data_IF_959834928856
#
_entry.id   IF_959834928856
#
_cell.length_a   1.000
_cell.length_b   1.000
_cell.length_c   1.000
_cell.angle_alpha   90.00
_cell.angle_beta   90.00
_cell.angle_gamma   90.00
#
_symmetry.space_group_name_H-M   'P 1'
#
loop_
_entity.id
_entity.type
_entity.pdbx_description
1 polymer ?
#
# COMPACT_ATOMS: atom_id res chain seq x y z
N UNK A 1 34.52 -52.55 40.45
CA UNK A 1 35.08 -51.92 39.51
C UNK A 1 33.43 -51.33 38.98
N UNK A 2 32.46 -51.01 39.25
CA UNK A 2 31.20 -50.56 38.64
C UNK A 2 31.26 -48.90 38.48
N UNK A 3 31.59 -48.16 39.54
CA UNK A 3 31.74 -47.04 38.86
C UNK A 3 32.03 -46.23 38.09
N UNK A 4 33.18 -46.39 37.57
CA UNK A 4 34.00 -45.77 36.36
C UNK A 4 33.14 -45.53 34.71
N UNK A 5 32.36 -46.53 34.66
CA UNK A 5 31.62 -46.79 33.71
C UNK A 5 30.24 -46.11 33.02
N UNK A 6 29.88 -45.80 34.93
CA UNK A 6 28.23 -45.17 34.62
C UNK A 6 28.86 -43.47 34.56
N UNK A 7 30.04 -43.13 34.92
CA UNK A 7 30.15 -41.44 35.26
C UNK A 7 29.92 -41.35 33.65
N UNK A 8 31.19 -41.92 32.72
CA UNK A 8 31.07 -41.80 31.51
C UNK A 8 30.34 -41.72 30.06
N UNK A 9 29.14 -42.28 30.71
CA UNK A 9 27.78 -42.46 30.32
C UNK A 9 27.65 -41.25 30.25
N UNK A 10 26.96 -40.55 31.60
CA UNK A 10 26.31 -39.47 32.43
C UNK A 10 27.06 -37.95 31.48
N UNK A 11 28.37 -37.92 31.25
CA UNK A 11 28.80 -37.00 30.72
C UNK A 11 28.59 -36.65 29.48
N UNK A 12 28.84 -37.67 28.70
CA UNK A 12 28.08 -37.62 27.22
C UNK A 12 26.39 -37.51 26.84
N UNK A 13 25.67 -38.11 28.31
CA UNK A 13 24.55 -37.72 27.82
C UNK A 13 24.29 -36.06 28.60
N UNK A 14 25.01 -35.86 29.15
CA UNK A 14 24.91 -34.07 29.86
C UNK A 14 25.28 -33.40 28.80
N UNK A 15 26.16 -33.55 27.83
CA UNK A 15 26.93 -32.55 26.75
C UNK A 15 25.43 -32.66 25.72
N UNK A 16 24.69 -33.91 25.29
CA UNK A 16 23.87 -33.69 24.37
C UNK A 16 22.30 -32.78 24.76
N UNK A 17 22.06 -33.82 25.87
CA UNK A 17 20.84 -32.31 26.70
C UNK A 17 20.97 -31.02 26.79
N UNK A 18 22.03 -30.79 26.77
CA UNK A 18 22.47 -28.67 27.23
C UNK A 18 22.57 -29.04 25.51
N UNK A 19 23.02 -29.31 24.42
CA UNK A 19 22.99 -28.82 22.88
C UNK A 19 21.35 -29.07 22.21
N UNK A 20 20.87 -29.92 22.48
CA UNK A 20 19.32 -30.05 22.79
C UNK A 20 18.66 -28.77 23.27
N UNK A 21 18.27 -28.51 24.30
CA UNK A 21 17.94 -27.58 25.23
C UNK A 21 18.17 -26.34 24.39
N UNK A 22 19.51 -25.48 24.09
CA UNK A 22 20.30 -24.66 23.55
C UNK A 22 19.68 -24.22 22.38
N UNK A 23 19.42 -25.40 21.13
CA UNK A 23 18.66 -26.00 19.83
C UNK A 23 17.11 -25.47 19.97
N UNK A 24 16.41 -26.19 20.72
CA UNK A 24 14.97 -25.93 21.24
C UNK A 24 14.65 -23.93 21.51
N UNK A 25 15.55 -23.67 22.61
CA UNK A 25 15.41 -22.08 22.52
C UNK A 25 15.98 -21.46 21.95
N UNK A 26 16.87 -21.60 20.96
CA UNK A 26 16.75 -20.79 19.52
C UNK A 26 15.83 -20.54 18.31
N UNK A 27 15.40 -21.77 18.08
CA UNK A 27 14.00 -22.16 17.55
C UNK A 27 12.57 -21.41 18.20
N UNK A 28 12.45 -21.74 19.63
CA UNK A 28 11.53 -20.86 19.99
C UNK A 28 11.72 -19.35 19.93
N UNK A 29 12.78 -18.76 19.97
CA UNK A 29 13.61 -16.96 19.58
C UNK A 29 12.91 -16.74 18.78
N UNK A 30 13.23 -17.65 17.39
CA UNK A 30 13.23 -17.34 15.89
C UNK A 30 11.86 -17.47 15.42
N UNK A 31 11.26 -18.18 16.03
CA UNK A 31 9.44 -18.38 15.86
C UNK A 31 8.65 -17.12 16.39
N UNK A 32 8.99 -16.96 17.69
CA UNK A 32 8.66 -15.49 18.52
C UNK A 32 8.84 -14.47 17.57
N UNK A 33 10.22 -14.02 16.92
CA UNK A 33 10.95 -12.99 16.42
C UNK A 33 9.61 -13.00 14.95
N UNK A 34 9.54 -14.16 14.28
CA UNK A 34 9.07 -14.91 12.83
C UNK A 34 7.66 -13.66 13.58
N UNK A 35 6.43 -14.31 14.56
CA UNK A 35 5.38 -14.04 14.84
C UNK A 35 5.46 -12.36 14.90
N UNK A 36 6.07 -12.02 15.87
CA UNK A 36 6.61 -10.18 15.90
C UNK A 36 6.71 -9.47 15.13
N UNK A 37 7.34 -9.83 14.14
CA UNK A 37 7.45 -9.45 12.77
C UNK A 37 6.50 -9.47 11.75
N UNK A 38 5.53 -10.61 12.10
CA UNK A 38 4.62 -11.01 11.01
C UNK A 38 3.22 -9.40 11.43
N UNK A 39 3.16 -10.17 13.36
CA UNK A 39 1.85 -8.92 13.59
C UNK A 39 2.77 -7.32 13.53
N UNK A 40 3.56 -6.79 13.96
CA UNK A 40 4.23 -6.01 13.08
C UNK A 40 4.11 -5.22 11.34
N UNK A 41 3.94 -5.59 10.75
CA UNK A 41 3.89 -5.78 9.17
C UNK A 41 2.09 -5.65 9.05
N UNK A 42 1.36 -6.29 9.91
CA UNK A 42 -0.46 -6.13 10.13
C UNK A 42 -0.45 -4.84 10.72
N UNK A 43 0.28 -4.64 11.58
CA UNK A 43 -0.37 -3.17 12.33
C UNK A 43 0.08 -1.89 11.34
N UNK A 44 1.48 -2.41 10.80
CA UNK A 44 1.99 -0.81 9.87
C UNK A 44 0.67 -1.14 8.36
N UNK A 45 0.05 -2.08 7.78
CA UNK A 45 -0.80 -2.04 6.87
C UNK A 45 -2.09 -1.70 7.35
N UNK A 46 -2.73 -2.32 8.79
CA UNK A 46 -3.51 -1.43 9.19
C UNK A 46 -3.82 0.08 9.27
N UNK A 47 -2.45 0.60 9.94
CA UNK A 47 -2.71 1.92 9.88
C UNK A 47 -2.43 3.11 8.71
N UNK A 48 -1.95 2.22 7.80
CA UNK A 48 -1.95 2.59 6.23
C UNK A 48 -2.98 2.51 5.47
N UNK A 49 -3.90 1.69 5.57
CA UNK A 49 -5.28 1.44 5.35
C UNK A 49 -5.70 2.84 5.92
N UNK A 50 -6.18 2.96 7.42
CA UNK A 50 -6.29 4.11 8.06
C UNK A 50 -6.78 5.10 7.49
N UNK A 51 -5.04 5.81 7.41
CA UNK A 51 -4.37 7.24 6.71
C UNK A 51 -5.00 7.14 5.30
N UNK A 52 -4.66 5.78 4.36
CA UNK A 52 -5.97 6.74 3.20
C UNK A 52 -7.27 6.86 3.18
N UNK A 53 -7.62 6.09 3.61
CA UNK A 53 -9.14 5.74 3.85
C UNK A 53 -10.17 6.73 3.49
N UNK A 54 -9.21 8.12 4.19
CA UNK A 54 -10.22 9.76 3.96
C UNK A 54 -9.99 9.89 2.20
N UNK A 55 -9.19 9.81 1.62
CA UNK A 55 -8.58 9.52 0.15
C UNK A 55 -9.42 9.18 -0.61
N UNK A 56 -9.44 7.81 -0.36
CA UNK A 56 -10.08 6.67 -1.08
C UNK A 56 -11.85 7.47 -0.94
N UNK A 57 -12.50 7.73 0.31
CA UNK A 57 -13.48 7.61 -0.03
C UNK A 57 -14.33 8.89 -0.53
N UNK A 58 -13.29 10.34 -0.42
CA UNK A 58 -13.24 11.40 -1.16
C UNK A 58 -13.16 11.09 -2.78
N UNK A 59 -12.62 10.39 -3.06
CA UNK A 59 -12.45 9.71 -4.56
C UNK A 59 -13.42 9.33 -5.16
N UNK A 60 -14.28 8.33 -4.20
CA UNK A 60 -15.48 8.26 -4.87
C UNK A 60 -16.51 8.54 -4.56
N UNK A 61 -16.67 9.79 -3.66
CA UNK A 61 -17.47 10.93 -3.73
C UNK A 61 -17.74 11.74 -4.66
N UNK A 62 -16.25 11.67 -4.91
CA UNK A 62 -15.73 12.94 -6.10
C UNK A 62 -16.40 12.34 -8.00
N UNK A 63 -16.07 10.83 -7.60
CA UNK A 63 -16.38 10.28 -8.81
C UNK A 63 -17.76 10.22 -8.81
N UNK A 64 -18.61 9.83 -8.19
CA UNK A 64 -19.95 9.55 -8.30
C UNK A 64 -20.67 10.91 -8.61
N UNK A 65 -20.07 12.05 -7.79
CA UNK A 65 -20.21 13.59 -8.53
C UNK A 65 -20.50 13.91 -9.51
N UNK A 66 -19.63 13.61 -10.65
CA UNK A 66 -18.92 13.48 -11.75
C UNK A 66 -19.46 12.95 -12.90
N UNK A 67 -19.62 11.65 -12.06
CA UNK A 67 -21.26 10.66 -12.78
C UNK A 67 -22.41 11.67 -12.87
N UNK A 68 -22.70 11.88 -11.98
CA UNK A 68 -24.23 12.56 -11.53
C UNK A 68 -23.88 14.02 -12.81
N UNK A 69 -23.09 14.55 -12.69
CA UNK A 69 -23.41 15.82 -13.31
C UNK A 69 -22.78 15.33 -14.93
N UNK A 70 -22.17 14.22 -15.22
CA UNK A 70 -22.53 13.95 -16.77
C UNK A 70 -23.51 13.23 -17.09
N UNK A 71 -24.23 13.10 -16.44
CA UNK A 71 -25.72 11.75 -16.58
C UNK A 71 -25.04 10.71 -16.94
N UNK A 72 -23.59 9.60 -16.39
CA UNK A 72 -23.59 8.68 -16.06
C UNK A 72 -24.00 7.69 -14.82
N UNK A 73 -24.35 8.61 -14.18
CA UNK A 73 -24.81 7.76 -12.48
C UNK A 73 -26.37 6.72 -12.51
N UNK A 74 -27.01 6.24 -12.07
CA UNK A 74 -28.24 5.41 -12.33
C UNK A 74 -29.30 6.33 -11.63
N UNK A 75 -29.01 7.17 -10.44
CA UNK A 75 -29.65 8.19 -9.62
C UNK A 75 -29.81 9.42 -10.38
N UNK A 76 -30.67 9.48 -11.15
CA UNK A 76 -31.21 10.90 -12.20
C UNK A 76 -32.17 11.61 -11.45
N UNK A 77 -32.23 11.29 -10.56
CA UNK A 77 -32.68 12.51 -9.23
C UNK A 77 -31.58 12.85 -8.69
N UNK A 78 -30.38 12.56 -8.53
CA UNK A 78 -29.43 13.66 -7.79
C UNK A 78 -29.09 14.84 -7.94
N UNK A 79 -28.73 15.51 -7.21
CA UNK A 79 -28.63 17.54 -7.06
C UNK A 79 -27.69 17.57 -8.47
N UNK A 80 -28.23 18.20 -9.48
CA UNK A 80 -27.01 18.37 -11.01
C UNK A 80 -27.25 17.43 -11.83
N UNK A 81 -27.51 15.99 -11.75
CA UNK A 81 -27.90 15.46 -12.57
C UNK A 81 -27.83 15.80 -13.84
N UNK A 82 -27.28 15.25 -14.93
CA UNK A 82 -27.00 15.88 -16.10
C UNK A 82 -26.62 17.49 -16.56
N UNK A 83 -26.22 18.34 -15.80
CA UNK A 83 -25.88 19.65 -15.71
C UNK A 83 -24.69 19.73 -16.71
N UNK A 84 -23.99 19.05 -16.99
CA UNK A 84 -23.06 19.21 -17.95
C UNK A 84 -22.80 18.34 -19.09
N UNK A 85 -23.94 17.44 -18.80
CA UNK A 85 -23.50 16.35 -20.25
C UNK A 85 -24.01 17.01 -21.31
N UNK A 86 -24.96 18.02 -21.71
CA UNK A 86 -25.51 18.72 -22.61
C UNK A 86 -24.26 20.10 -22.75
N UNK A 87 -24.49 19.85 -24.43
CA UNK A 87 -23.17 21.42 -24.96
C UNK A 87 -24.23 22.73 -24.67
N UNK A 88 -23.54 24.12 -24.57
CA UNK A 88 -24.32 25.13 -24.01
C UNK A 88 -25.15 25.56 -24.83
N UNK A 89 -26.25 25.67 -23.99
CA UNK A 89 -27.81 26.32 -25.08
C UNK A 89 -27.97 27.92 -24.38
N UNK A 90 -29.04 28.00 -25.28
CA UNK A 90 -29.57 29.73 -25.49
C UNK A 90 -30.12 29.43 -23.62
N UNK A 91 -30.56 28.60 -22.87
CA UNK A 91 -31.31 27.90 -21.88
C UNK A 91 -30.10 28.03 -20.18
N UNK A 92 -28.63 28.00 -20.88
CA UNK A 92 -27.53 28.54 -20.23
C UNK A 92 -27.38 30.03 -20.75
N UNK A 93 -27.94 30.62 -21.35
CA UNK A 93 -27.53 31.82 -21.25
C UNK A 93 -27.45 32.65 -20.58
N UNK A 94 -26.99 33.52 -19.74
CA UNK A 94 -26.96 34.30 -18.36
C UNK A 94 -26.38 35.70 -19.20
N UNK A 95 -26.72 36.75 -19.20
CA UNK A 95 -26.30 38.23 -19.46
C UNK A 95 -25.55 38.51 -18.60
N UNK A 96 -24.63 39.20 -18.53
CA UNK A 96 -23.61 39.85 -17.42
C UNK A 96 -24.69 40.99 -17.18
N UNK A 97 -24.73 41.42 -16.22
CA UNK A 97 -25.46 42.24 -15.27
C UNK A 97 -25.43 43.75 -15.89
N UNK A 98 -23.73 44.17 -16.63
CA UNK A 98 -23.75 45.05 -17.23
C UNK A 98 -23.65 45.24 -18.89
N UNK A 99 -24.18 44.22 -19.10
CA UNK A 99 -24.85 44.14 -20.73
C UNK A 99 -25.81 45.03 -21.14
N UNK A 100 -26.84 45.44 -20.48
CA UNK A 100 -28.07 46.35 -20.66
C UNK A 100 -27.49 47.96 -20.79
N UNK A 101 -26.55 48.07 -19.58
CA UNK A 101 -26.15 49.05 -19.29
C UNK A 101 -24.96 49.67 -20.44
N UNK A 102 -24.37 48.60 -21.45
CA UNK A 102 -23.88 48.76 -22.46
C UNK A 102 -24.06 49.48 -23.49
N UNK A 103 -25.08 48.44 -23.87
CA UNK A 103 -26.02 48.45 -25.03
C UNK A 103 -26.65 50.17 -25.09
N UNK A 104 -27.27 50.67 -23.84
CA UNK A 104 -28.31 51.54 -23.47
C UNK A 104 -26.98 52.72 -24.11
N UNK A 105 -26.00 53.04 -23.10
CA UNK A 105 -25.19 53.96 -23.29
C UNK A 105 -24.51 53.53 -24.70
N UNK A 106 -24.09 52.77 -25.57
CA UNK A 106 -23.69 52.70 -26.59
C UNK A 106 -24.34 53.42 -27.91
N UNK A 107 -25.55 53.07 -27.76
CA UNK A 107 -27.06 53.48 -28.50
C UNK A 107 -27.03 54.81 -28.66
N UNK A 108 -26.72 55.53 -27.06
CA UNK A 108 -27.13 57.11 -27.07
C UNK A 108 -25.55 57.56 -27.68
N UNK A 109 -24.67 57.46 -27.09
CA UNK A 109 -23.18 57.29 -27.81
C UNK A 109 -23.31 57.77 -29.49
N UNK A 110 -23.55 56.64 -30.03
CA UNK A 110 -23.76 57.06 -31.57
C UNK A 110 -25.04 57.67 -32.08
N UNK A 111 -26.74 57.76 -30.91
CA UNK A 111 -27.00 58.75 -31.58
C UNK A 111 -26.90 60.30 -31.40
N UNK A 112 -25.88 60.62 -30.39
CA UNK A 112 -25.56 61.82 -30.17
C UNK A 112 -23.94 62.03 -30.99
N UNK A 113 -24.03 61.46 -31.44
CA UNK A 113 -22.71 61.59 -33.28
C UNK A 113 -23.56 61.86 -34.10
N UNK A 114 -24.77 60.61 -34.37
CA UNK A 114 -25.04 60.94 -35.55
C UNK A 114 -25.70 62.58 -35.29
N UNK A 115 -26.24 63.25 -34.62
CA UNK A 115 -27.33 64.16 -34.33
C UNK A 115 -26.17 65.31 -34.56
N UNK A 116 -24.80 65.33 -34.17
CA UNK A 116 -24.10 66.67 -34.18
C UNK A 116 -23.34 66.92 -35.60
N UNK A 117 -23.79 65.59 -36.42
CA UNK A 117 -23.26 65.64 -37.80
C UNK A 117 -24.60 65.68 -38.78
N UNK A 118 -25.70 65.73 -37.97
CA UNK A 118 -27.10 66.30 -39.03
C UNK A 118 -27.86 64.99 -39.56
N UNK A 119 -27.04 64.28 -39.22
CA UNK A 119 -27.28 62.96 -40.03
C UNK A 119 -28.51 61.33 -39.31
N UNK A 120 -29.34 61.94 -38.40
CA UNK A 120 -30.04 60.90 -37.16
C UNK A 120 -30.24 60.20 -37.80
N UNK A 121 -31.50 60.26 -39.01
CA UNK A 121 -32.25 59.70 -40.05
C UNK A 121 -31.64 59.05 -40.97
N UNK A 122 -30.43 59.01 -40.93
CA UNK A 122 -29.51 58.72 -42.53
C UNK A 122 -29.08 57.20 -42.26
N UNK A 123 -29.17 56.42 -43.30
CA UNK A 123 -29.48 54.93 -43.59
C UNK A 123 -28.10 54.29 -42.92
N UNK A 124 -26.68 55.13 -42.59
CA UNK A 124 -25.60 54.80 -42.50
C UNK A 124 -25.68 54.69 -40.75
N UNK A 125 -26.58 55.79 -40.30
CA UNK A 125 -26.43 55.86 -38.66
C UNK A 125 -27.56 54.55 -38.40
N UNK A 126 -28.53 53.93 -39.20
CA UNK A 126 -29.36 52.84 -38.47
C UNK A 126 -28.54 51.65 -38.93
N UNK A 127 -27.57 51.53 -39.81
CA UNK A 127 -26.29 50.41 -39.95
C UNK A 127 -25.84 50.39 -38.83
N UNK A 128 -25.72 51.89 -38.77
CA UNK A 128 -24.34 51.84 -37.15
C UNK A 128 -24.71 51.25 -36.29
N UNK A 129 -25.77 51.56 -35.75
CA UNK A 129 -26.56 50.83 -34.71
C UNK A 129 -27.29 49.71 -34.57
N UNK A 130 -27.48 48.98 -35.71
CA UNK A 130 -27.38 47.19 -35.85
C UNK A 130 -26.24 46.85 -35.75
N UNK A 131 -25.18 47.24 -36.60
CA UNK A 131 -23.88 46.82 -36.48
C UNK A 131 -23.57 46.27 -34.63
N UNK A 132 -23.79 47.63 -34.05
CA UNK A 132 -23.21 47.78 -32.52
C UNK A 132 -24.26 46.90 -32.00
N UNK A 133 -25.57 46.76 -32.14
CA UNK A 133 -26.14 45.92 -31.48
C UNK A 133 -25.95 44.58 -31.56
N UNK A 134 -25.88 43.62 -33.39
CA UNK A 134 -24.90 42.84 -33.48
C UNK A 134 -23.91 42.36 -33.23
N UNK A 135 -22.86 43.66 -33.06
CA UNK A 135 -21.49 42.92 -32.47
C UNK A 135 -21.45 42.97 -30.81
N UNK A 136 -22.27 43.89 -30.65
CA UNK A 136 -22.96 43.56 -28.66
C UNK A 136 -23.07 42.00 -28.13
N UNK A 137 -24.06 41.95 -28.99
CA UNK A 137 -24.92 40.58 -28.81
C UNK A 137 -23.92 39.54 -28.65
N UNK A 138 -23.28 39.25 -30.00
CA UNK A 138 -22.42 37.74 -30.17
C UNK A 138 -20.60 38.09 -29.39
N UNK A 139 -20.85 39.24 -28.62
CA UNK A 139 -19.82 39.44 -27.86
C UNK A 139 -20.46 39.04 -26.65
N UNK A 140 -21.78 39.35 -25.95
CA UNK A 140 -22.17 38.71 -25.25
C UNK A 140 -22.38 37.33 -24.81
N UNK A 141 -22.68 36.72 -25.87
CA UNK A 141 -22.73 35.39 -26.15
C UNK A 141 -21.05 34.69 -26.07
N UNK A 142 -20.55 35.07 -26.15
CA UNK A 142 -19.32 34.61 -26.11
C UNK A 142 -18.76 34.85 -24.62
N UNK A 143 -18.88 35.69 -24.10
CA UNK A 143 -18.51 35.92 -22.68
C UNK A 143 -19.69 35.31 -21.98
N UNK A 144 -20.93 34.77 -22.45
CA UNK A 144 -21.58 33.94 -21.32
C UNK A 144 -20.76 32.57 -21.77
N UNK A 145 -21.08 31.92 -22.82
CA UNK A 145 -20.14 30.61 -22.77
C UNK A 145 -18.85 30.49 -22.46
N UNK A 146 -17.87 31.30 -22.10
CA UNK A 146 -16.78 31.80 -21.63
C UNK A 146 -16.60 31.47 -20.26
N UNK A 147 -18.15 32.40 -19.56
CA UNK A 147 -17.86 31.76 -18.18
C UNK A 147 -18.73 30.79 -17.57
N UNK A 148 -19.70 30.22 -18.66
CA UNK A 148 -20.39 28.53 -18.52
C UNK A 148 -18.85 27.70 -18.81
N UNK A 149 -17.91 27.91 -19.48
CA UNK A 149 -16.99 26.89 -19.59
C UNK A 149 -16.25 27.03 -18.30
N UNK A 150 -15.55 28.18 -17.82
CA UNK A 150 -14.80 28.30 -16.86
C UNK A 150 -15.84 28.07 -15.56
N UNK A 151 -16.75 28.19 -15.36
CA UNK A 151 -17.59 27.52 -13.85
C UNK A 151 -18.05 25.67 -14.26
N UNK A 152 -17.99 25.26 -15.57
CA UNK A 152 -17.47 23.87 -15.66
C UNK A 152 -15.96 23.45 -15.62
N UNK A 153 -15.57 23.94 -15.71
CA UNK A 153 -14.01 23.41 -15.78
C UNK A 153 -13.97 23.66 -13.55
N UNK A 154 -14.41 24.59 -13.63
CA UNK A 154 -14.10 24.77 -11.97
C UNK A 154 -14.92 23.90 -10.81
N UNK A 155 -15.57 23.40 -11.23
CA UNK A 155 -16.79 22.56 -10.81
C UNK A 155 -16.01 20.50 -11.15
N UNK A 156 -15.49 20.62 -12.52
CA UNK A 156 -15.55 19.10 -12.72
C UNK A 156 -13.94 19.29 -12.34
N UNK A 157 -13.01 19.75 -12.73
CA UNK A 157 -11.46 20.05 -12.19
C UNK A 157 -11.40 19.58 -11.08
N UNK A 158 -11.72 20.04 -9.88
CA UNK A 158 -11.72 19.50 -8.23
C UNK A 158 -12.11 18.07 -8.13
N UNK A 159 -13.36 17.96 -8.67
CA UNK A 159 -13.79 16.30 -8.47
C UNK A 159 -12.56 15.31 -9.10
N UNK A 160 -12.33 15.92 -10.87
CA UNK A 160 -10.90 14.58 -11.25
C UNK A 160 -10.31 15.06 -9.93
N UNK A 161 -9.40 15.74 -10.25
CA UNK A 161 -8.33 15.60 -8.30
C UNK A 161 -8.28 15.02 -7.38
N UNK A 162 -9.52 14.89 -7.08
CA UNK A 162 -10.52 13.87 -5.90
C UNK A 162 -10.14 12.65 -6.27
N UNK A 163 -10.77 12.47 -7.13
CA UNK A 163 -10.90 11.04 -8.02
C UNK A 163 -9.41 10.45 -8.32
N UNK A 164 -8.20 11.53 -8.63
CA UNK A 164 -6.99 10.74 -9.05
C UNK A 164 -6.30 10.24 -7.46
N UNK A 165 -6.47 11.56 -6.74
CA UNK A 165 -5.79 11.24 -5.30
C UNK A 165 -6.65 9.64 -4.70
N UNK A 166 -8.23 9.61 -4.56
CA UNK A 166 -8.52 8.45 -4.12
C UNK A 166 -7.64 7.18 -4.92
N UNK A 167 -7.82 7.15 -6.37
CA UNK A 167 -7.10 5.87 -7.26
C UNK A 167 -5.27 5.92 -7.00
N UNK A 168 -4.65 7.14 -6.57
CA UNK A 168 -3.68 7.00 -6.18
C UNK A 168 -3.71 6.14 -4.67
N UNK A 169 -4.25 6.61 -3.73
CA UNK A 169 -4.48 5.97 -2.46
C UNK A 169 -4.90 4.51 -2.38
N UNK A 170 -5.83 3.95 -3.21
CA UNK A 170 -5.73 2.50 -3.82
C UNK A 170 -4.78 1.94 -4.36
N UNK A 171 -4.07 2.78 -5.21
CA UNK A 171 -2.65 2.24 -6.07
C UNK A 171 -1.57 1.63 -4.46
N UNK A 172 -1.48 2.84 -3.43
CA UNK A 172 -0.85 2.80 -2.70
C UNK A 172 -1.04 1.26 -1.45
N UNK A 173 -2.39 1.47 -1.32
CA UNK A 173 -2.28 0.36 -0.83
C UNK A 173 -2.77 -1.30 -1.25
N UNK A 174 -2.73 -1.12 -2.59
CA UNK A 174 -2.58 -2.76 -3.28
C UNK A 174 -1.13 -2.64 -3.33
N UNK A 175 -0.23 -1.85 -3.52
CA UNK A 175 1.36 -2.18 -3.30
C UNK A 175 1.40 -2.16 -1.87
N UNK A 176 1.03 -1.66 -0.62
CA UNK A 176 1.63 -2.26 1.05
C UNK A 176 1.00 -3.44 1.09
N UNK A 177 -0.27 -4.00 0.65
CA UNK A 177 -1.05 -5.45 0.33
C UNK A 177 -0.03 -6.43 -0.02
N UNK A 178 0.12 -6.17 -1.18
CA UNK A 178 1.59 -6.96 -1.87
C UNK A 178 2.83 -7.29 -1.34
N UNK A 179 3.23 -6.34 -0.33
CA UNK A 179 4.52 -6.32 0.23
C UNK A 179 4.50 -6.58 1.74
N UNK A 180 3.11 -6.80 2.39
CA UNK A 180 2.82 -7.40 3.34
C UNK A 180 2.73 -8.43 3.14
N UNK A 181 1.49 -9.31 2.05
CA UNK A 181 1.88 -10.67 2.24
C UNK A 181 3.04 -11.04 1.71
N UNK A 182 4.30 -10.29 0.81
CA UNK A 182 5.13 -11.18 0.47
C UNK A 182 6.01 -11.57 1.97
N UNK A 183 6.00 -9.92 2.64
CA UNK A 183 6.42 -10.29 4.19
C UNK A 183 6.36 -11.31 5.70
N UNK A 184 5.45 -11.52 4.94
CA UNK A 184 4.24 -12.56 5.92
C UNK A 184 4.77 -13.78 5.40
N UNK A 185 4.65 -14.36 3.95
CA UNK A 185 5.15 -15.46 3.25
C UNK A 185 7.02 -15.45 3.82
N UNK A 186 7.70 -14.53 3.45
CA UNK A 186 9.06 -14.78 3.77
C UNK A 186 9.54 -15.22 5.49
N UNK A 187 8.53 -14.39 6.23
CA UNK A 187 8.49 -14.64 7.91
C UNK A 187 8.21 -16.37 8.12
N UNK A 188 6.97 -16.84 7.61
CA UNK A 188 6.33 -17.93 7.22
C UNK A 188 7.68 -18.99 6.93
N UNK A 189 8.31 -18.78 6.10
CA UNK A 189 9.43 -19.84 5.61
C UNK A 189 10.35 -19.64 6.34
N UNK A 190 10.83 -18.21 6.98
CA UNK A 190 11.92 -18.45 8.37
C UNK A 190 11.28 -19.22 9.10
N UNK A 191 10.44 -19.53 9.67
CA UNK A 191 9.37 -20.02 10.74
C UNK A 191 9.73 -21.54 10.55
N UNK A 192 9.48 -22.07 9.66
CA UNK A 192 9.43 -23.25 8.89
C UNK A 192 10.97 -24.02 8.80
N UNK A 193 12.19 -22.92 8.42
CA UNK A 193 13.91 -23.12 8.38
C UNK A 193 13.80 -23.45 9.53
N UNK A 194 13.72 -22.22 10.17
CA UNK A 194 14.44 -22.39 12.01
C UNK A 194 13.73 -24.08 12.96
N UNK A 195 12.36 -24.18 12.39
CA UNK A 195 11.73 -25.87 13.02
C UNK A 195 13.06 -26.69 11.78
N UNK A 196 13.05 -26.96 10.86
CA UNK A 196 13.51 -27.64 9.97
C UNK A 196 15.28 -28.16 10.85
N UNK A 197 15.83 -27.05 10.91
CA UNK A 197 17.12 -27.24 11.59
C UNK A 197 17.10 -27.31 12.54
N UNK A 198 16.17 -26.89 13.75
CA UNK A 198 16.23 -27.19 14.95
C UNK A 198 15.97 -28.78 14.92
N UNK A 199 15.03 -29.60 14.12
CA UNK A 199 15.22 -30.98 14.35
C UNK A 199 16.14 -31.99 13.65
N UNK A 200 17.11 -31.04 12.60
CA UNK A 200 18.21 -31.46 11.69
C UNK A 200 19.48 -31.72 13.02
N UNK A 201 19.39 -31.01 13.79
CA UNK A 201 20.35 -30.42 15.05
C UNK A 201 20.23 -31.14 16.07
N UNK A 202 18.99 -31.32 16.13
CA UNK A 202 18.52 -32.45 17.32
C UNK A 202 18.57 -34.01 16.85
N UNK A 203 18.65 -34.57 15.57
CA UNK A 203 19.08 -35.55 15.16
C UNK A 203 20.63 -35.68 14.85
N UNK A 204 21.62 -34.62 14.18
CA UNK A 204 22.90 -34.77 14.35
C UNK A 204 23.71 -34.43 16.27
N UNK A 205 22.89 -34.42 16.55
CA UNK A 205 23.08 -34.25 18.07
C UNK A 205 23.03 -35.46 19.04
N UNK A 206 21.88 -36.05 18.35
CA UNK A 206 21.64 -37.33 18.75
C UNK A 206 22.49 -38.87 18.38
N UNK A 207 23.13 -38.13 16.84
CA UNK A 207 23.68 -39.67 16.21
C UNK A 207 25.05 -39.10 16.74
N UNK A 208 25.60 -38.58 17.00
CA UNK A 208 26.99 -37.49 17.94
C UNK A 208 27.60 -38.08 19.27
N UNK A 209 26.13 -37.98 19.81
CA UNK A 209 25.88 -38.65 21.31
C UNK A 209 26.01 -39.80 21.17
N UNK A 210 25.16 -40.86 20.25
CA UNK A 210 25.26 -42.53 20.06
C UNK A 210 26.36 -43.03 19.57
N UNK A 211 27.16 -42.08 18.88
CA UNK A 211 28.40 -42.76 17.94
C UNK A 211 29.58 -42.04 19.21
N UNK A 212 29.80 -41.26 20.19
CA UNK A 212 30.81 -40.47 20.92
C UNK A 212 30.69 -42.37 22.42
N UNK A 213 29.66 -42.24 22.88
CA UNK A 213 28.80 -43.52 23.74
C UNK A 213 29.70 -44.81 23.03
N UNK A 214 29.40 -45.46 21.89
CA UNK A 214 29.86 -46.32 21.61
C UNK A 214 31.29 -46.44 21.42
N UNK A 215 31.92 -45.33 20.75
CA UNK A 215 33.10 -45.25 20.94
C UNK A 215 33.47 -45.59 21.95
N UNK A 216 33.49 -45.20 23.19
CA UNK A 216 33.64 -44.81 24.63
C UNK A 216 33.63 -46.08 25.64
N UNK A 217 32.63 -47.18 24.76
CA UNK A 217 32.05 -48.42 25.22
C UNK A 217 33.45 -49.32 24.77
N UNK A 218 33.69 -49.01 23.07
CA UNK A 218 34.52 -50.25 23.06
C UNK A 218 35.72 -49.55 23.39
N UNK A 219 36.25 -48.40 23.87
CA UNK A 219 37.46 -48.26 24.63
C UNK A 219 37.37 -48.62 25.69
N UNK A 220 36.73 -48.88 26.28
CA UNK A 220 36.59 -49.14 27.75
C UNK A 220 36.77 -50.50 27.73
N UNK A 221 36.33 -51.32 26.78
CA UNK A 221 36.39 -53.08 25.90
C UNK A 221 37.94 -53.51 26.23
N UNK A 222 38.51 -52.39 25.38
CA UNK A 222 39.40 -52.84 24.97
C UNK A 222 40.72 -52.61 25.74
N UNK A 223 40.43 -51.36 27.30
CA UNK A 223 41.26 -51.24 28.45
C UNK A 223 40.92 -52.04 29.28
N UNK A 224 39.91 -52.44 29.14
CA UNK A 224 39.92 -53.82 30.27
C UNK A 224 40.26 -54.98 29.67
N UNK A 225 40.22 -55.68 28.96
CA UNK A 225 41.12 -57.09 27.99
C UNK A 225 42.76 -56.59 28.12
N UNK A 226 43.35 -55.66 28.02
CA UNK A 226 44.62 -54.70 27.97
C UNK A 226 45.13 -55.26 29.76
N UNK A 227 44.14 -54.67 30.51
CA UNK A 227 44.69 -54.93 32.01
C UNK A 227 44.25 -56.43 32.48
N UNK A 228 43.27 -57.20 31.92
CA UNK A 228 43.19 -58.28 32.48
C UNK A 228 44.64 -59.65 31.82
N UNK A 229 44.89 -59.21 30.55
CA UNK A 229 46.24 -59.41 29.65
C UNK A 229 47.54 -59.58 30.73
N UNK A 230 47.53 -58.02 31.56
CA UNK A 230 48.77 -57.41 31.96
C UNK A 230 48.24 -58.34 33.22
N UNK A 231 47.74 -58.38 33.72
CA UNK A 231 47.18 -59.41 35.56
C UNK A 231 47.58 -60.52 35.29
N UNK A 232 47.30 -61.33 34.03
CA UNK A 232 47.86 -62.64 33.70
C UNK A 232 49.27 -62.76 33.70
N UNK A 233 50.10 -61.78 33.24
CA UNK A 233 51.09 -62.03 32.53
C UNK A 233 51.97 -61.39 34.28
N UNK A 234 51.14 -60.84 35.10
CA UNK A 234 52.15 -60.80 35.85
C UNK A 234 51.94 -61.69 36.94
N UNK A 235 50.80 -62.16 37.10
CA UNK A 235 50.28 -63.80 37.81
C UNK A 235 51.29 -65.15 37.14
N UNK A 236 51.87 -65.05 36.09
CA UNK A 236 52.83 -65.90 35.70
C UNK A 236 54.21 -65.71 35.72
N UNK A 237 54.84 -64.89 36.16
CA UNK A 237 55.98 -64.59 36.46
C UNK A 237 56.34 -64.16 37.86
N UNK A 238 55.33 -63.93 38.69
CA UNK A 238 55.65 -64.90 40.33
C UNK A 238 54.92 -66.31 40.50
N UNK A 239 54.62 -67.09 39.48
CA UNK A 239 54.57 -68.37 39.50
C UNK A 239 56.38 -68.80 39.63
N UNK A 240 57.30 -67.87 38.75
CA UNK A 240 58.45 -68.53 38.40
C UNK A 240 59.58 -68.50 39.42
N UNK A 241 59.32 -67.56 40.47
CA UNK A 241 59.91 -67.39 41.65
C UNK A 241 59.89 -68.05 42.94
#
# INVERSE_FOLDING_TARGET
>A
MVGAAAIVGGAALIGTAGSMYAADKAAGAQKRAARDAAAAQEQAYARQEELQEPFRQAGLTAQNRLMDYLALSENKTAPGYGKYARDFSMADFEADPGYGFRISEGMKALERSAAARGGLLSGATLKGIQRFGQDTASAEYLNAFNRYQANRANQLNPLQSLMGAGQTSTNVLTGAAGQTGQGMANTAMAGGQARASGYANMASALNQGLSTGANLYMQGQYLGGVNELNAARTAYYNRQV
#
